data_IF_012920397104
#
_entry.id   IF_012920397104
#
_cell.length_a   1.000
_cell.length_b   1.000
_cell.length_c   1.000
_cell.angle_alpha   90.00
_cell.angle_beta   90.00
_cell.angle_gamma   90.00
#
_symmetry.space_group_name_H-M   'P 1'
#
loop_
_entity.id
_entity.type
_entity.pdbx_description
1 polymer ?
#
# COMPACT_ATOMS: atom_id res chain seq x y z
N UNK A 1 -21.86 -4.36 -6.79
CA UNK A 1 -20.91 -4.98 -5.51
C UNK A 1 -20.54 -6.36 -5.87
N UNK A 2 -21.15 -7.11 -5.85
CA UNK A 2 -21.10 -8.22 -6.69
C UNK A 2 -19.80 -8.57 -7.80
N UNK A 3 -19.96 -7.54 -8.64
CA UNK A 3 -19.10 -7.51 -9.99
C UNK A 3 -17.46 -6.71 -9.70
N UNK A 4 -17.76 -5.89 -8.83
CA UNK A 4 -16.61 -5.53 -7.90
C UNK A 4 -15.58 -6.71 -6.88
N UNK A 5 -16.32 -7.67 -6.38
CA UNK A 5 -15.59 -9.07 -5.72
C UNK A 5 -15.14 -9.36 -6.70
N UNK A 6 -15.76 -10.48 -7.14
CA UNK A 6 -15.32 -11.06 -8.57
C UNK A 6 -14.03 -10.37 -8.89
N UNK A 7 -13.90 -9.22 -9.19
CA UNK A 7 -12.75 -8.36 -9.91
C UNK A 7 -11.50 -8.65 -8.80
N UNK A 8 -11.51 -8.20 -8.00
CA UNK A 8 -10.68 -8.09 -6.75
C UNK A 8 -10.10 -9.67 -6.46
N UNK A 9 -11.41 -10.56 -6.22
CA UNK A 9 -10.50 -11.76 -6.19
C UNK A 9 -9.42 -11.94 -7.36
N UNK A 10 -9.75 -11.89 -8.33
CA UNK A 10 -9.26 -12.07 -9.90
C UNK A 10 -8.02 -11.24 -9.82
N UNK A 11 -7.76 -10.27 -9.19
CA UNK A 11 -6.80 -9.06 -9.21
C UNK A 11 -5.76 -9.32 -8.08
N UNK A 12 -6.82 -9.92 -6.93
CA UNK A 12 -5.45 -10.01 -5.71
C UNK A 12 -4.72 -11.68 -6.08
N UNK A 13 -5.33 -12.70 -6.35
CA UNK A 13 -5.07 -13.82 -7.35
C UNK A 13 -3.92 -13.47 -7.82
N UNK A 14 -3.71 -12.75 -8.98
CA UNK A 14 -2.74 -12.17 -9.90
C UNK A 14 -1.64 -11.37 -9.57
N UNK A 15 -1.71 -10.55 -8.59
CA UNK A 15 -0.77 -9.71 -7.52
C UNK A 15 -0.23 -10.84 -6.38
N UNK A 16 -0.77 -11.69 -6.21
CA UNK A 16 0.05 -12.53 -5.46
C UNK A 16 1.15 -13.52 -5.77
N UNK A 17 0.92 -13.94 -7.12
CA UNK A 17 1.71 -14.34 -7.88
C UNK A 17 3.04 -13.82 -8.07
N UNK A 18 2.59 -12.08 -8.32
CA UNK A 18 3.70 -11.16 -8.40
C UNK A 18 4.74 -10.93 -7.77
N UNK A 19 4.35 -10.69 -6.51
CA UNK A 19 4.52 -10.71 -5.04
C UNK A 19 5.41 -11.89 -4.83
N UNK A 20 5.07 -12.78 -4.72
CA UNK A 20 5.33 -14.19 -4.73
C UNK A 20 7.18 -13.66 -5.92
N UNK A 21 7.36 -13.53 -6.78
CA UNK A 21 8.53 -13.12 -7.79
C UNK A 21 9.29 -12.10 -7.28
N UNK A 22 8.75 -11.15 -6.11
CA UNK A 22 9.69 -10.17 -5.19
C UNK A 22 9.97 -10.70 -4.03
N UNK A 23 9.77 -11.96 -3.43
CA UNK A 23 9.78 -12.98 -2.75
C UNK A 23 9.40 -12.45 -1.62
N UNK A 24 7.99 -11.90 -1.57
CA UNK A 24 7.08 -11.25 -0.51
C UNK A 24 5.85 -12.16 -0.49
N UNK A 25 5.49 -13.36 0.68
CA UNK A 25 4.71 -13.89 0.85
C UNK A 25 3.34 -13.25 1.70
N UNK A 26 2.44 -13.19 0.91
CA UNK A 26 1.10 -12.80 0.92
C UNK A 26 0.01 -13.40 2.20
N UNK A 27 -0.33 -12.31 3.19
CA UNK A 27 -1.07 -13.37 3.89
C UNK A 27 -2.86 -13.16 3.08
N UNK A 28 -3.55 -14.16 3.48
CA UNK A 28 -5.00 -14.61 2.91
C UNK A 28 -5.55 -13.31 3.14
N UNK A 29 -5.47 -12.25 1.75
CA UNK A 29 -6.33 -11.49 1.78
C UNK A 29 -7.49 -11.68 1.07
N UNK A 30 -8.65 -11.40 1.47
CA UNK A 30 -10.00 -11.51 0.86
C UNK A 30 -10.87 -10.24 -0.17
N UNK A 31 -11.19 -10.27 -0.96
CA UNK A 31 -12.11 -9.19 -1.77
C UNK A 31 -13.31 -8.32 -0.63
N UNK A 32 -13.48 -9.44 0.41
CA UNK A 32 -14.40 -8.35 0.83
C UNK A 32 -13.49 -7.57 2.06
N UNK A 33 -12.37 -8.24 2.82
CA UNK A 33 -11.37 -7.07 3.18
C UNK A 33 -11.02 -6.10 2.79
N UNK A 34 -10.25 -6.69 1.53
CA UNK A 34 -9.82 -5.00 0.67
C UNK A 34 -10.52 -4.06 0.12
N UNK A 35 -12.18 -4.80 -0.16
CA UNK A 35 -13.43 -3.73 -0.72
C UNK A 35 -13.53 -2.94 0.54
N UNK A 36 -13.95 -3.48 2.25
CA UNK A 36 -14.13 -2.78 3.15
C UNK A 36 -12.26 -1.82 3.22
N UNK A 37 -11.63 -2.03 3.11
CA UNK A 37 -10.47 -0.86 3.47
C UNK A 37 -9.92 -0.16 2.66
N UNK A 38 -10.41 -0.08 1.07
CA UNK A 38 -10.43 0.56 -0.07
C UNK A 38 -11.73 1.26 0.12
N UNK A 39 -12.86 1.28 1.09
CA UNK A 39 -14.03 2.20 0.97
C UNK A 39 -14.01 2.69 2.14
N UNK A 40 -13.24 2.64 2.96
CA UNK A 40 -13.79 3.13 4.83
C UNK A 40 -12.90 4.77 4.54
N UNK A 41 -13.39 5.70 5.71
CA UNK A 41 -13.01 6.50 6.12
C UNK A 41 -11.45 6.71 6.21
N UNK A 42 -10.52 7.54 5.47
CA UNK A 42 -9.25 7.85 6.15
C UNK A 42 -9.29 9.26 6.58
N UNK A 43 -8.11 9.38 8.02
CA UNK A 43 -7.70 10.83 8.44
C UNK A 43 -7.51 11.79 7.33
N UNK A 44 -6.79 11.49 6.61
CA UNK A 44 -6.42 12.25 5.15
C UNK A 44 -6.95 12.50 4.42
N UNK A 45 -8.54 11.70 3.97
CA UNK A 45 -9.25 12.39 3.45
C UNK A 45 -8.86 12.23 1.86
N UNK A 46 -8.39 10.43 1.69
CA UNK A 46 -8.21 9.99 0.37
C UNK A 46 -8.59 9.96 -0.74
N UNK A 47 -8.83 10.66 -1.84
CA UNK A 47 -9.30 10.73 -2.95
C UNK A 47 -9.50 9.19 -4.30
N UNK A 48 -8.61 8.62 -3.94
CA UNK A 48 -8.41 7.23 -4.61
C UNK A 48 -9.43 6.57 -4.33
N UNK A 49 -10.26 6.10 -5.31
CA UNK A 49 -10.94 5.45 -5.85
C UNK A 49 -10.92 3.54 -5.61
N UNK A 50 -11.74 3.10 -6.09
CA UNK A 50 -11.48 1.67 -5.88
C UNK A 50 -11.55 1.11 -7.72
N UNK A 51 -11.75 2.05 -8.40
CA UNK A 51 -12.07 2.13 -9.98
C UNK A 51 -10.21 2.55 -10.40
N UNK A 52 -9.77 3.11 -9.63
CA UNK A 52 -8.60 3.60 -9.38
C UNK A 52 -7.66 2.72 -9.16
N UNK A 53 -7.57 1.97 -7.79
CA UNK A 53 -6.97 0.87 -7.61
C UNK A 53 -7.09 0.00 -9.07
N UNK A 54 -7.93 -1.01 -9.26
CA UNK A 54 -8.16 -1.64 -10.16
C UNK A 54 -7.91 -1.48 -11.46
N UNK A 55 -7.78 -0.44 -12.16
CA UNK A 55 -7.16 -0.11 -13.15
C UNK A 55 -5.55 0.67 -12.92
N UNK A 56 -5.23 0.21 -11.97
CA UNK A 56 -3.90 0.05 -11.79
C UNK A 56 -3.29 -0.99 -10.89
N UNK A 57 -2.32 -1.43 -11.48
CA UNK A 57 -1.28 -2.88 -10.61
C UNK A 57 -0.57 -2.44 -9.96
N UNK A 58 0.01 -1.27 -9.76
CA UNK A 58 0.94 -0.43 -8.72
C UNK A 58 -0.11 -0.09 -7.44
N UNK A 59 -0.88 0.36 -8.37
CA UNK A 59 -1.94 0.32 -6.71
C UNK A 59 -2.69 -0.98 -6.34
N UNK A 60 -2.74 -1.62 -6.97
CA UNK A 60 -3.34 -2.67 -6.46
C UNK A 60 -2.35 -3.93 -5.60
N UNK A 61 -1.11 -3.63 -6.03
CA UNK A 61 -0.11 -4.62 -5.18
C UNK A 61 0.62 -3.48 -4.08
N UNK A 62 0.35 -2.24 -4.06
CA UNK A 62 0.13 -1.41 -2.82
C UNK A 62 -0.96 -1.73 -1.61
N UNK A 63 -2.13 -2.05 -2.05
CA UNK A 63 -3.31 -2.53 -1.13
C UNK A 63 -3.38 -3.59 -0.60
N UNK A 64 -2.86 -5.01 -1.76
CA UNK A 64 -2.68 -6.51 -0.96
C UNK A 64 -1.71 -6.10 0.08
N UNK A 65 -0.81 -5.25 -0.26
CA UNK A 65 0.35 -5.45 0.43
C UNK A 65 0.20 -5.04 1.67
N UNK A 66 -0.72 -3.84 2.01
CA UNK A 66 -1.16 -3.24 2.80
C UNK A 66 -1.96 -3.89 3.98
N UNK A 67 -3.10 -4.49 3.64
CA UNK A 67 -3.74 -5.18 3.84
C UNK A 67 -3.13 -6.34 4.68
N UNK A 68 -1.86 -7.58 4.08
CA UNK A 68 -1.45 -8.44 4.56
C UNK A 68 -0.32 -8.27 5.48
N UNK A 69 0.41 -7.04 5.28
CA UNK A 69 1.33 -6.26 6.65
C UNK A 69 0.06 -6.40 8.07
N UNK A 70 -0.92 -5.55 7.56
CA UNK A 70 -1.43 -5.41 9.03
C UNK A 70 -2.16 -7.19 9.46
N UNK A 71 -2.13 -7.73 8.76
CA UNK A 71 -2.85 -9.26 9.04
C UNK A 71 -1.67 -9.96 9.77
N UNK A 72 -0.42 -9.59 8.90
CA UNK A 72 0.99 -9.96 9.72
C UNK A 72 1.06 -9.36 11.41
N UNK A 73 0.74 -8.14 11.83
CA UNK A 73 0.41 -7.41 12.77
C UNK A 73 -0.42 -8.01 13.29
N UNK A 74 -1.34 -8.72 13.34
CA UNK A 74 -2.53 -8.94 13.83
C UNK A 74 -3.47 -7.96 13.99
N UNK A 75 -3.35 -7.19 13.46
CA UNK A 75 -4.50 -5.90 13.08
C UNK A 75 -5.56 -6.43 12.08
N UNK A 76 -7.01 -6.59 12.61
CA UNK A 76 -8.63 -6.46 12.23
C UNK A 76 -8.94 -6.08 10.81
N UNK A 77 -8.86 -6.28 10.12
CA UNK A 77 -9.39 -5.46 8.93
C UNK A 77 -11.02 -5.52 9.01
N UNK A 78 -11.43 -4.05 8.94
CA UNK A 78 -12.85 -3.57 9.35
C UNK A 78 -13.23 -2.34 8.80
N UNK A 79 -14.01 -1.53 9.06
CA UNK A 79 -14.28 -0.18 8.82
C UNK A 79 -13.65 0.90 9.52
N UNK A 80 -13.23 0.52 10.73
CA UNK A 80 -12.65 1.29 11.94
C UNK A 80 -11.24 1.35 11.79
N UNK A 81 -10.23 0.18 11.21
CA UNK A 81 -8.98 -0.47 10.95
C UNK A 81 -8.36 0.86 10.36
N UNK A 82 -8.44 1.42 10.24
CA UNK A 82 -7.42 2.81 9.89
C UNK A 82 -7.67 4.32 10.77
N UNK A 83 -8.63 4.23 11.65
CA UNK A 83 -9.00 4.82 12.54
C UNK A 83 -8.38 4.55 14.07
N UNK A 84 -8.49 3.18 14.14
CA UNK A 84 -8.19 2.85 15.41
C UNK A 84 -6.61 2.23 15.03
N UNK A 85 -6.16 1.79 14.47
CA UNK A 85 -4.74 1.38 14.27
C UNK A 85 -3.75 2.17 13.44
N UNK A 86 -4.27 3.33 13.32
CA UNK A 86 -3.40 4.11 11.65
C UNK A 86 -1.77 4.23 12.77
N UNK A 87 -0.67 3.51 13.32
CA UNK A 87 0.45 3.86 13.76
C UNK A 87 0.91 2.45 12.68
N UNK A 88 0.11 1.12 13.33
CA UNK A 88 0.38 -0.13 12.28
C UNK A 88 -0.08 0.21 10.73
N UNK A 89 -0.99 1.20 10.80
CA UNK A 89 -1.45 1.15 9.15
C UNK A 89 -0.30 2.26 8.48
N UNK A 90 0.21 2.74 8.94
CA UNK A 90 1.49 4.26 8.78
C UNK A 90 2.33 2.88 8.45
N UNK A 91 2.97 2.27 9.33
CA UNK A 91 3.97 1.04 9.25
C UNK A 91 4.03 0.19 7.97
N UNK A 92 2.39 -0.25 8.31
CA UNK A 92 2.26 -0.89 6.53
C UNK A 92 1.96 -0.61 5.32
N UNK A 93 1.58 0.66 5.24
CA UNK A 93 1.93 1.39 3.73
C UNK A 93 3.38 2.05 3.70
N UNK A 94 4.50 2.38 4.71
CA UNK A 94 5.52 2.13 4.19
C UNK A 94 6.11 0.85 3.57
N UNK A 95 5.99 -0.06 4.07
CA UNK A 95 5.97 -1.52 3.55
C UNK A 95 5.38 -1.67 1.76
N UNK A 96 4.09 -1.11 1.93
CA UNK A 96 3.22 -1.16 0.74
C UNK A 96 4.40 -0.32 -0.34
N UNK A 97 4.67 0.66 0.08
CA UNK A 97 5.22 1.92 -1.07
C UNK A 97 6.74 1.19 -1.58
N UNK A 98 7.30 0.43 -0.30
CA UNK A 98 8.73 -0.26 -1.25
C UNK A 98 8.57 -1.55 -2.49
N UNK A 99 7.50 -2.44 -1.57
CA UNK A 99 7.21 -3.21 -2.51
C UNK A 99 6.45 -2.72 -3.88
N UNK A 100 5.83 -1.66 -4.34
CA UNK A 100 5.13 -1.25 -5.50
C UNK A 100 6.05 -0.53 -5.75
N UNK A 101 6.76 0.60 -5.71
CA UNK A 101 7.97 1.08 -6.19
C UNK A 101 9.64 -0.27 -6.59
N UNK A 102 9.51 -0.88 -6.00
CA UNK A 102 10.15 -1.80 -6.49
C UNK A 102 9.41 -2.68 -7.76
N UNK A 103 8.21 -2.70 -7.94
CA UNK A 103 7.78 -3.72 -8.67
C UNK A 103 7.44 -2.44 -10.20
N UNK A 104 7.38 -1.01 -9.90
CA UNK A 104 7.63 -0.41 -11.02
C UNK A 104 8.98 -0.47 -11.50
N UNK A 105 9.85 -0.83 -10.78
CA UNK A 105 11.22 -0.48 -10.93
C UNK A 105 11.93 -1.43 -11.83
N UNK A 106 11.49 -2.78 -11.35
CA UNK A 106 12.05 -4.43 -11.81
C UNK A 106 11.04 -4.13 -13.69
N UNK A 107 9.77 -3.38 -13.60
CA UNK A 107 9.09 -2.98 -15.27
C UNK A 107 9.84 -1.82 -15.83
N UNK A 108 10.65 -0.94 -14.96
CA UNK A 108 11.52 0.23 -15.67
C UNK A 108 10.42 1.23 -15.81
N UNK A 109 9.67 1.26 -14.73
CA UNK A 109 8.15 2.77 -14.80
C UNK A 109 9.12 3.77 -14.11
N UNK A 110 9.51 4.35 -14.34
CA UNK A 110 10.67 5.61 -13.79
C UNK A 110 9.77 6.80 -13.61
N UNK A 111 8.39 6.73 -14.68
CA UNK A 111 7.74 7.75 -14.63
C UNK A 111 6.70 7.93 -13.25
N UNK A 112 6.54 6.13 -13.43
CA UNK A 112 5.47 5.89 -11.74
C UNK A 112 6.22 6.36 -10.61
N UNK A 113 7.50 6.31 -10.74
CA UNK A 113 8.06 6.10 -9.47
C UNK A 113 8.67 7.92 -9.13
N UNK A 114 9.22 8.71 -10.44
CA UNK A 114 9.11 9.92 -10.32
C UNK A 114 7.66 10.54 -9.31
N UNK A 115 6.53 10.30 -10.21
CA UNK A 115 5.09 10.85 -9.41
C UNK A 115 5.10 10.53 -8.22
N UNK A 116 4.79 9.14 -8.02
CA UNK A 116 5.06 8.83 -6.41
C UNK A 116 5.77 9.76 -5.01
N UNK A 117 7.31 9.21 -5.52
CA UNK A 117 8.34 10.14 -4.92
C UNK A 117 7.71 11.81 -4.37
N UNK A 118 7.24 12.48 -5.84
CA UNK A 118 7.13 14.02 -5.98
C UNK A 118 6.04 13.82 -4.32
N UNK A 119 4.83 12.89 -4.32
CA UNK A 119 4.23 13.37 -3.59
C UNK A 119 4.67 13.27 -1.70
N UNK A 120 4.68 14.38 -1.57
CA UNK A 120 5.47 14.69 0.26
C UNK A 120 5.13 13.77 1.00
N UNK A 121 3.22 13.76 0.53
CA UNK A 121 2.15 13.03 1.24
C UNK A 121 2.66 11.58 1.77
N UNK A 122 2.85 11.18 0.59
CA UNK A 122 3.82 9.84 0.97
C UNK A 122 4.54 9.27 2.14
N UNK A 123 5.30 9.88 2.79
CA UNK A 123 6.00 9.74 3.47
C UNK A 123 5.64 10.63 5.00
N UNK A 124 4.68 10.97 4.52
CA UNK A 124 4.19 11.90 5.75
C UNK A 124 2.75 11.46 6.58
N UNK A 125 2.78 11.04 8.02
CA UNK A 125 1.57 10.39 8.72
C UNK A 125 0.43 11.96 8.78
N UNK A 126 -0.32 11.16 9.50
CA UNK A 126 -1.88 12.14 9.41
C UNK A 126 -1.43 13.31 10.43
N UNK A 127 -2.10 14.10 10.45
CA UNK A 127 -1.76 15.26 11.75
C UNK A 127 -2.16 14.69 13.05
N UNK A 128 -1.58 15.25 14.24
CA UNK A 128 -1.32 14.55 15.59
C UNK A 128 -0.36 12.99 15.26
N UNK A 129 -0.08 12.39 14.16
CA UNK A 129 0.71 11.59 14.27
C UNK A 129 2.26 11.41 14.18
N UNK A 130 2.78 13.24 13.81
CA UNK A 130 4.06 13.40 13.64
C UNK A 130 5.21 12.48 13.87
N UNK A 131 5.05 12.14 15.06
CA UNK A 131 6.17 11.23 16.13
C UNK A 131 6.37 10.30 15.33
N UNK A 132 5.60 9.43 14.18
CA UNK A 132 5.61 8.29 13.64
C UNK A 132 7.19 8.50 12.60
N UNK A 133 6.90 9.66 12.29
CA UNK A 133 8.36 10.01 10.67
C UNK A 133 9.26 9.59 11.54
N UNK A 134 9.89 9.97 12.59
CA UNK A 134 10.92 9.79 13.65
C UNK A 134 11.55 8.54 13.59
N UNK A 135 10.28 7.64 13.86
CA UNK A 135 10.05 6.19 14.97
C UNK A 135 10.73 5.30 13.74
N UNK A 136 9.93 5.65 12.33
CA UNK A 136 9.69 4.90 11.48
C UNK A 136 10.65 5.15 10.37
N UNK A 137 11.90 6.31 10.67
CA UNK A 137 12.73 6.58 9.39
C UNK A 137 13.85 5.93 9.02
N UNK A 138 13.74 4.64 9.72
CA UNK A 138 14.30 2.78 9.54
C UNK A 138 13.66 2.84 8.54
N UNK A 139 12.45 3.02 8.32
CA UNK A 139 11.65 2.12 6.91
C UNK A 139 11.65 3.07 6.02
N UNK A 140 11.80 4.49 6.04
CA UNK A 140 11.36 5.41 4.95
C UNK A 140 12.62 5.85 4.58
N UNK A 141 13.85 5.94 5.33
CA UNK A 141 15.21 6.25 4.47
C UNK A 141 15.83 5.46 3.52
N UNK A 142 15.95 4.06 4.25
CA UNK A 142 16.11 3.20 2.92
C UNK A 142 15.37 3.32 1.35
N UNK A 143 13.89 3.51 1.92
CA UNK A 143 13.01 3.54 0.20
C UNK A 143 13.38 5.14 -0.65
N UNK A 144 13.74 5.98 -0.15
CA UNK A 144 14.31 7.11 -0.37
C UNK A 144 15.54 6.76 -1.21
N UNK A 145 16.42 6.27 -0.50
CA UNK A 145 17.66 5.93 -0.82
C UNK A 145 17.97 5.04 -2.14
N UNK A 146 17.04 4.06 -1.65
CA UNK A 146 16.88 2.84 -3.10
C UNK A 146 15.86 3.39 -4.23
N UNK A 147 15.40 4.26 -4.25
CA UNK A 147 14.86 5.29 -5.63
C UNK A 147 15.16 6.33 -5.91
N UNK A 148 16.10 7.11 -5.20
CA UNK A 148 16.45 8.55 -5.50
C UNK A 148 17.76 8.33 -6.46
N UNK A 149 17.94 7.17 -6.40
CA UNK A 149 19.69 7.11 -7.20
C UNK A 149 19.30 6.78 -8.25
N UNK A 150 18.41 6.13 -9.02
CA UNK A 150 17.81 5.81 -10.51
C UNK A 150 17.25 6.51 -11.06
N UNK A 151 16.85 7.79 -9.90
CA UNK A 151 16.01 9.15 -10.93
C UNK A 151 17.51 9.90 -11.57
N UNK A 152 18.70 9.96 -11.40
CA UNK A 152 19.55 10.77 -12.10
C UNK A 152 19.89 10.60 -13.25
#
# INVERSE_FOLDING_TARGET
MKDYLVKLETEISKVAEKLKLLNYNVEKVSADELYIYLTCDTPTGDTTTLDDVLSNEYLMIHEVVEVSELKKMNVPINERTIMEYYPEVYEAHLTAVDYELTYALINKDYEWIKRRLSYAFIFSPAEGYQHLQLKLTHKVRPILEKFSRDLR
#
